data_IF_930928675708
#
_entry.id   IF_930928675708
#
_cell.length_a   1.000
_cell.length_b   1.000
_cell.length_c   1.000
_cell.angle_alpha   90.00
_cell.angle_beta   90.00
_cell.angle_gamma   90.00
#
_symmetry.space_group_name_H-M   'P 1'
#
loop_
_entity.id
_entity.type
_entity.pdbx_description
1 polymer ?
#
# COMPACT_ATOMS: atom_id res chain seq x y z
N UNK A 1 -31.94 75.92 62.00
CA UNK A 1 -33.56 75.52 61.50
C UNK A 1 -33.86 74.84 59.87
N UNK A 2 -34.23 74.11 59.97
CA UNK A 2 -34.89 73.27 58.44
C UNK A 2 -34.11 73.40 56.84
N UNK A 3 -34.21 72.47 55.82
CA UNK A 3 -34.67 71.24 56.17
C UNK A 3 -34.75 71.07 54.74
N UNK A 4 -34.40 69.80 53.84
CA UNK A 4 -34.39 69.20 52.88
C UNK A 4 -34.08 69.58 51.88
N UNK A 5 -33.62 69.25 50.36
CA UNK A 5 -33.96 67.59 49.78
C UNK A 5 -33.26 67.51 48.89
N UNK A 6 -33.06 65.98 48.48
CA UNK A 6 -32.35 65.34 47.88
C UNK A 6 -32.53 65.67 46.33
N UNK A 7 -31.30 65.23 45.56
CA UNK A 7 -31.77 64.31 44.57
C UNK A 7 -29.85 64.13 43.86
N UNK A 8 -29.58 62.91 44.08
CA UNK A 8 -28.39 62.55 43.29
C UNK A 8 -28.62 62.29 41.70
N UNK A 9 -27.67 63.37 41.48
CA UNK A 9 -27.30 62.50 39.81
C UNK A 9 -26.00 62.59 39.85
N UNK A 10 -25.69 61.31 39.26
CA UNK A 10 -24.66 60.72 38.70
C UNK A 10 -23.64 61.63 37.88
N UNK A 11 -22.17 61.86 38.21
CA UNK A 11 -21.25 62.30 38.09
C UNK A 11 -20.40 61.56 36.87
N UNK A 12 -20.36 62.52 35.30
CA UNK A 12 -19.81 61.93 34.19
C UNK A 12 -18.31 61.95 34.86
N UNK A 13 -17.67 60.93 34.59
CA UNK A 13 -16.15 60.73 34.53
C UNK A 13 -15.50 61.08 32.99
N UNK A 14 -14.80 61.75 32.85
CA UNK A 14 -14.03 62.21 31.43
C UNK A 14 -12.42 61.81 32.15
N UNK A 15 -11.68 61.50 30.84
CA UNK A 15 -10.47 61.40 31.22
C UNK A 15 -9.70 59.81 31.10
N UNK A 16 -8.87 59.27 30.64
CA UNK A 16 -7.95 59.37 29.94
C UNK A 16 -7.32 58.53 28.51
N UNK A 17 -7.40 59.19 27.36
CA UNK A 17 -6.49 58.50 26.02
C UNK A 17 -4.96 58.34 26.39
N UNK A 18 -5.16 56.99 26.40
CA UNK A 18 -3.25 56.51 26.00
C UNK A 18 -3.25 56.14 25.18
N UNK A 19 -2.94 56.19 23.88
CA UNK A 19 -2.23 55.55 23.14
C UNK A 19 -1.48 54.66 22.96
N UNK A 20 -0.92 53.33 22.41
CA UNK A 20 -0.01 52.68 22.82
C UNK A 20 0.35 51.06 22.50
N UNK A 21 -0.05 51.05 20.99
CA UNK A 21 0.32 50.02 20.77
C UNK A 21 0.11 47.89 20.71
N UNK A 22 -0.90 47.75 20.48
CA UNK A 22 -1.66 45.77 20.29
C UNK A 22 -0.05 45.65 19.71
N UNK A 23 0.25 45.03 20.69
CA UNK A 23 1.02 44.04 19.90
C UNK A 23 1.08 43.32 19.28
N UNK A 24 1.61 42.77 17.86
CA UNK A 24 0.77 42.18 16.95
C UNK A 24 0.88 40.60 17.13
N UNK A 25 0.12 39.75 17.55
CA UNK A 25 0.04 38.51 17.30
C UNK A 25 0.68 38.62 16.04
N UNK A 26 1.79 37.45 15.93
CA UNK A 26 2.37 36.83 14.55
C UNK A 26 1.50 35.98 14.70
N UNK A 27 0.82 36.29 13.74
CA UNK A 27 -0.10 34.89 12.77
C UNK A 27 1.02 34.34 12.11
N UNK A 28 1.66 33.51 12.90
CA UNK A 28 1.86 31.94 11.76
C UNK A 28 1.12 32.30 11.12
N UNK A 29 1.05 32.49 9.69
CA UNK A 29 0.46 32.08 8.54
C UNK A 29 0.40 30.73 8.46
N UNK A 30 -0.62 30.63 8.62
CA UNK A 30 -1.22 28.55 8.58
C UNK A 30 -0.71 28.69 6.97
N UNK A 31 0.16 28.78 6.42
CA UNK A 31 0.37 28.28 5.50
C UNK A 31 -0.47 26.91 4.85
N UNK A 32 -1.61 27.15 4.16
CA UNK A 32 -2.77 26.71 3.16
C UNK A 32 -2.19 25.44 2.94
N UNK A 33 -1.26 24.40 3.37
CA UNK A 33 -0.54 23.29 2.90
C UNK A 33 -1.74 22.50 2.05
N UNK A 34 -2.20 22.41 1.16
CA UNK A 34 -2.57 21.41 0.36
C UNK A 34 -2.67 20.38 1.35
N UNK A 35 -3.94 19.75 1.23
CA UNK A 35 -4.69 19.00 1.99
C UNK A 35 -4.70 17.44 1.64
N UNK A 36 -4.63 16.66 2.83
CA UNK A 36 -5.16 14.92 2.86
C UNK A 36 -3.67 13.71 3.21
N UNK A 37 -4.76 13.55 4.27
CA UNK A 37 -4.12 12.31 4.75
C UNK A 37 -5.25 11.29 4.30
N UNK A 38 -4.41 10.05 4.54
CA UNK A 38 -5.62 8.97 4.58
C UNK A 38 -4.90 7.95 5.55
N UNK A 39 -5.86 7.55 6.72
CA UNK A 39 -5.58 6.53 7.77
C UNK A 39 -6.41 5.37 7.20
N UNK A 40 -5.68 4.24 7.30
CA UNK A 40 -6.09 2.86 7.53
C UNK A 40 -6.11 2.34 8.96
N UNK A 41 -7.58 2.64 9.56
CA UNK A 41 -7.27 1.67 11.25
C UNK A 41 -7.82 0.31 10.94
N UNK A 42 -7.10 -0.29 11.08
CA UNK A 42 -7.48 -1.80 10.94
C UNK A 42 -7.64 -2.72 12.35
N UNK A 43 -8.26 -3.16 12.76
CA UNK A 43 -8.43 -4.14 13.56
C UNK A 43 -8.06 -5.76 13.85
N UNK A 44 -6.70 -6.13 13.88
CA UNK A 44 -6.18 -7.18 12.89
C UNK A 44 -6.54 -8.44 13.83
N UNK A 45 -6.78 -8.44 15.03
CA UNK A 45 -7.26 -9.47 15.78
C UNK A 45 -7.99 -8.79 17.30
N UNK A 46 -8.76 -9.83 17.60
CA UNK A 46 -9.74 -9.16 18.95
C UNK A 46 -9.76 -10.14 19.33
N UNK A 47 -9.72 -10.22 20.64
CA UNK A 47 -10.20 -11.54 21.76
C UNK A 47 -10.93 -10.53 23.19
N UNK A 48 -11.72 -11.75 24.01
CA UNK A 48 -12.43 -11.18 25.27
C UNK A 48 -11.21 -10.09 26.07
N UNK A 49 -11.52 -8.75 25.92
CA UNK A 49 -11.45 -7.63 26.53
C UNK A 49 -9.89 -7.10 25.83
N UNK A 50 -9.52 -7.34 24.57
CA UNK A 50 -8.18 -6.88 24.11
C UNK A 50 -8.50 -7.18 23.11
N UNK A 51 -7.90 -5.96 22.03
CA UNK A 51 -7.35 -6.48 20.57
C UNK A 51 -6.26 -5.38 20.44
N UNK A 52 -5.61 -6.11 19.22
CA UNK A 52 -4.60 -5.52 18.35
C UNK A 52 -5.30 -4.72 16.93
N UNK A 53 -4.24 -3.35 17.06
CA UNK A 53 -4.63 -2.72 15.78
C UNK A 53 -3.41 -2.16 14.90
N UNK A 54 -3.65 -2.51 13.64
CA UNK A 54 -2.52 -1.71 12.73
C UNK A 54 -3.57 -0.44 12.07
N UNK A 55 -1.82 0.42 11.97
CA UNK A 55 -2.67 2.21 11.83
C UNK A 55 -1.87 2.20 10.91
N UNK A 56 -1.89 2.79 8.95
CA UNK A 56 -1.80 3.13 8.12
C UNK A 56 -1.75 4.83 8.29
N UNK A 57 -0.90 5.57 7.51
CA UNK A 57 -0.87 7.00 7.86
C UNK A 57 -0.12 6.87 6.14
N UNK A 58 -0.89 7.79 5.27
CA UNK A 58 -0.49 7.82 3.82
C UNK A 58 -0.90 9.46 3.94
N UNK A 59 0.04 9.87 3.63
CA UNK A 59 0.22 11.76 3.46
C UNK A 59 0.11 12.47 1.76
N UNK A 60 -1.13 12.44 1.77
CA UNK A 60 -1.37 12.97 0.76
C UNK A 60 -0.87 14.92 0.27
N UNK A 61 -0.75 15.69 0.94
CA UNK A 61 -0.47 16.95 1.06
C UNK A 61 1.38 16.81 1.27
N UNK A 62 1.76 18.60 1.69
CA UNK A 62 2.96 18.41 1.49
C UNK A 62 3.97 17.55 2.37
N UNK A 63 5.33 17.02 1.83
CA UNK A 63 5.98 16.12 2.54
C UNK A 63 6.14 16.54 4.31
N UNK A 64 6.46 15.47 5.06
CA UNK A 64 6.88 15.61 6.49
C UNK A 64 7.92 15.49 6.86
N UNK A 65 8.50 15.68 8.03
CA UNK A 65 9.88 15.26 8.96
C UNK A 65 9.48 14.77 9.68
N UNK A 66 8.50 15.33 10.28
CA UNK A 66 7.69 14.20 11.57
C UNK A 66 6.08 14.12 11.77
N UNK A 67 5.67 12.95 11.96
CA UNK A 67 4.15 13.32 12.58
C UNK A 67 3.84 12.96 13.76
N UNK A 68 2.56 13.49 13.94
CA UNK A 68 1.99 13.10 15.08
C UNK A 68 0.09 13.13 15.06
N UNK A 69 -0.23 11.42 14.96
CA UNK A 69 -1.42 11.05 14.52
C UNK A 69 -2.67 11.58 15.95
N UNK A 70 -3.36 12.17 15.57
CA UNK A 70 -4.77 11.90 17.02
C UNK A 70 -5.59 11.60 16.57
N UNK A 71 -6.35 10.51 17.28
CA UNK A 71 -7.78 10.62 16.87
C UNK A 71 -8.38 10.10 18.62
N UNK A 72 -10.00 9.94 18.80
CA UNK A 72 -10.23 9.18 19.80
C UNK A 72 -11.44 8.22 19.83
N UNK A 73 -11.17 7.36 20.62
CA UNK A 73 -11.74 6.01 20.91
C UNK A 73 -13.31 6.23 21.68
N UNK A 74 -14.35 5.67 21.00
CA UNK A 74 -15.63 6.18 21.12
C UNK A 74 -16.08 5.31 22.35
N UNK A 75 -15.66 4.41 22.74
CA UNK A 75 -16.19 3.17 23.47
C UNK A 75 -15.77 3.29 24.51
N UNK A 76 -14.51 3.86 25.10
CA UNK A 76 -13.73 3.81 26.49
C UNK A 76 -12.48 2.72 26.05
N UNK A 77 -12.14 2.69 24.83
CA UNK A 77 -11.03 1.75 24.82
C UNK A 77 -9.74 2.42 25.25
N UNK A 78 -8.80 1.40 25.39
CA UNK A 78 -7.49 1.96 25.95
C UNK A 78 -6.22 1.29 25.10
N UNK A 79 -5.18 1.90 24.83
CA UNK A 79 -3.57 1.71 24.32
C UNK A 79 -2.98 0.69 25.71
N UNK A 80 -2.75 -0.35 25.35
CA UNK A 80 -1.83 -0.63 26.44
C UNK A 80 -0.41 -0.91 26.24
N UNK A 81 -0.14 -0.94 24.63
CA UNK A 81 0.90 -1.36 24.01
C UNK A 81 1.27 -1.20 22.76
N UNK A 82 2.38 0.03 22.31
CA UNK A 82 2.65 0.14 20.79
C UNK A 82 4.02 -0.03 20.58
N UNK A 83 4.39 0.02 19.45
CA UNK A 83 5.14 -0.69 18.47
C UNK A 83 5.12 0.70 16.87
N UNK A 84 6.26 0.81 16.67
CA UNK A 84 6.79 1.86 15.62
C UNK A 84 5.91 3.25 15.56
N UNK A 85 5.37 3.58 16.84
CA UNK A 85 5.13 4.51 17.74
C UNK A 85 5.31 4.86 18.97
N UNK A 86 5.31 6.07 19.61
CA UNK A 86 5.26 6.45 20.67
C UNK A 86 3.22 6.98 20.95
N UNK A 87 3.06 6.16 21.59
CA UNK A 87 1.55 6.50 21.82
C UNK A 87 1.15 7.12 23.61
N UNK A 88 0.18 8.11 23.43
CA UNK A 88 -0.17 8.68 24.62
C UNK A 88 -1.71 8.50 24.56
N UNK A 89 -2.41 8.22 25.51
CA UNK A 89 -4.11 8.80 25.69
C UNK A 89 -4.23 9.56 26.98
N UNK A 90 -5.17 10.03 27.15
CA UNK A 90 -5.74 10.72 28.26
C UNK A 90 -7.18 10.67 27.35
N UNK A 91 -7.81 10.12 28.92
CA UNK A 91 -9.48 10.01 28.65
C UNK A 91 -9.31 9.17 27.11
N UNK A 92 -10.56 9.42 25.95
CA UNK A 92 -10.46 8.65 24.82
C UNK A 92 -9.55 9.31 23.75
N UNK A 93 -8.87 10.52 24.03
CA UNK A 93 -8.25 10.60 23.07
C UNK A 93 -6.51 10.49 23.12
N UNK A 94 -6.51 10.47 21.66
CA UNK A 94 -4.74 9.36 21.53
C UNK A 94 -4.31 9.92 21.04
N UNK A 95 -2.96 10.20 20.96
CA UNK A 95 -1.97 10.77 20.34
C UNK A 95 -0.54 9.36 19.88
N UNK A 96 -0.61 9.12 18.84
CA UNK A 96 0.50 8.69 18.33
C UNK A 96 1.52 9.51 17.62
N UNK A 97 2.69 9.24 18.15
CA UNK A 97 4.04 9.78 17.34
C UNK A 97 5.28 9.30 16.85
N UNK A 98 5.57 9.22 16.17
CA UNK A 98 6.74 9.24 15.10
C UNK A 98 7.56 8.58 16.09
N UNK A 99 8.48 7.54 15.87
CA UNK A 99 10.24 7.19 16.21
C UNK A 99 11.08 7.22 15.38
N UNK A 100 12.61 7.26 16.52
CA UNK A 100 13.54 8.10 15.47
C UNK A 100 13.81 7.98 13.83
N UNK A 101 13.25 6.46 13.33
CA UNK A 101 13.63 6.02 12.11
C UNK A 101 12.35 6.74 11.26
N UNK A 102 11.15 6.10 11.44
CA UNK A 102 9.68 6.28 10.45
C UNK A 102 9.34 8.16 10.84
N UNK A 103 9.71 9.04 10.96
CA UNK A 103 9.27 10.10 11.31
C UNK A 103 9.17 11.26 9.60
N UNK A 104 9.71 10.97 8.78
CA UNK A 104 9.48 11.27 7.22
C UNK A 104 8.62 10.41 6.52
N UNK A 105 7.63 11.36 5.92
CA UNK A 105 6.63 10.86 4.82
C UNK A 105 6.75 11.89 4.38
N UNK A 106 7.28 11.81 2.52
CA UNK A 106 7.14 12.25 1.44
C UNK A 106 5.39 12.01 1.09
N UNK A 107 5.11 13.34 -0.06
CA UNK A 107 3.77 13.01 -0.71
C UNK A 107 4.03 11.51 -1.32
N UNK A 108 2.45 10.72 -1.02
CA UNK A 108 1.94 9.66 -1.16
C UNK A 108 3.09 8.64 -0.44
N UNK A 109 3.60 8.83 0.04
CA UNK A 109 4.52 7.81 1.31
C UNK A 109 3.19 7.95 2.45
N UNK A 110 3.88 6.11 2.87
CA UNK A 110 3.36 5.96 3.84
C UNK A 110 3.97 5.12 4.82
N UNK A 111 3.51 5.45 6.31
CA UNK A 111 4.03 4.85 7.21
C UNK A 111 2.92 4.09 8.38
N UNK A 112 3.50 3.12 9.08
CA UNK A 112 2.47 2.32 9.71
C UNK A 112 2.86 1.80 11.08
N UNK A 113 2.21 1.90 12.06
CA UNK A 113 2.51 1.60 13.36
C UNK A 113 1.35 0.46 13.95
N UNK A 114 1.62 -0.07 15.18
CA UNK A 114 0.75 -0.45 15.79
C UNK A 114 0.39 -0.74 17.08
N UNK A 115 -0.86 -1.19 18.03
CA UNK A 115 -1.26 -1.02 19.41
C UNK A 115 -1.80 -2.44 19.53
N UNK A 116 -1.78 -3.40 21.04
CA UNK A 116 -2.37 -3.44 21.42
C UNK A 116 -3.30 -2.91 22.38
N UNK A 117 -4.81 -3.06 22.61
CA UNK A 117 -5.40 -2.45 23.03
C UNK A 117 -6.52 -2.93 23.86
N UNK A 118 -7.26 -2.89 25.18
CA UNK A 118 -8.33 -3.08 25.78
C UNK A 118 -9.71 -2.38 25.62
N UNK A 119 -10.82 -3.01 25.66
CA UNK A 119 -12.36 -2.38 25.46
C UNK A 119 -12.94 -3.54 26.24
N UNK A 120 -14.10 -2.92 26.95
CA UNK A 120 -15.01 -3.44 27.60
C UNK A 120 -16.76 -3.34 26.48
N UNK A 121 -17.34 -4.11 26.39
CA UNK A 121 -18.54 -3.81 25.61
C UNK A 121 -18.70 -3.77 24.60
N UNK A 122 -18.06 -2.71 23.73
CA UNK A 122 -18.04 -2.90 22.46
C UNK A 122 -16.65 -1.94 21.86
N UNK A 123 -16.07 -2.28 20.78
CA UNK A 123 -14.94 -2.17 20.05
C UNK A 123 -15.40 -1.56 19.26
N UNK A 124 -15.55 -0.25 18.69
CA UNK A 124 -16.53 0.53 17.53
C UNK A 124 -14.82 1.31 17.27
N UNK A 125 -14.16 1.13 15.61
CA UNK A 125 -12.96 1.90 15.33
C UNK A 125 -13.52 3.77 15.24
N UNK A 126 -12.42 4.35 15.35
CA UNK A 126 -12.57 5.72 15.51
C UNK A 126 -12.90 6.08 14.23
N UNK A 127 -13.56 7.31 13.81
CA UNK A 127 -14.12 7.72 12.83
C UNK A 127 -13.64 9.17 12.20
N UNK A 128 -12.37 9.62 12.79
CA UNK A 128 -11.89 10.85 12.78
C UNK A 128 -10.36 10.41 12.98
N UNK A 129 -9.44 10.87 11.87
CA UNK A 129 -7.76 11.52 12.61
C UNK A 129 -7.59 12.47 12.26
N UNK A 130 -6.56 12.98 13.09
CA UNK A 130 -5.95 13.99 12.54
C UNK A 130 -4.33 14.16 12.51
N UNK A 131 -3.52 14.37 11.14
CA UNK A 131 -1.88 14.24 11.22
C UNK A 131 -1.44 15.97 11.26
N UNK A 132 -0.76 15.79 11.96
CA UNK A 132 0.17 17.11 12.40
C UNK A 132 -1.21 18.43 13.08
N UNK A 133 -2.38 17.84 13.55
CA UNK A 133 -3.44 18.66 13.60
C UNK A 133 -4.55 18.98 12.23
N UNK A 134 -4.22 18.79 11.31
CA UNK A 134 -5.21 18.75 10.19
C UNK A 134 -6.39 17.10 9.91
N UNK A 135 -7.36 17.51 9.84
CA UNK A 135 -7.76 16.15 9.67
C UNK A 135 -7.99 15.10 8.37
N UNK A 136 -7.78 14.19 8.44
CA UNK A 136 -7.38 13.03 7.28
C UNK A 136 -8.64 13.37 6.87
N UNK A 137 -9.13 14.30 5.63
CA UNK A 137 -9.83 13.32 4.73
C UNK A 137 -10.16 12.89 3.49
N UNK A 138 -8.89 12.30 3.72
CA UNK A 138 -8.63 10.88 2.34
C UNK A 138 -9.01 11.19 1.06
N UNK A 139 -9.33 12.79 0.45
CA UNK A 139 -8.93 13.22 -0.28
C UNK A 139 -8.06 14.35 -0.79
N UNK A 140 -7.75 14.67 -1.79
CA UNK A 140 -6.77 16.14 -1.79
C UNK A 140 -7.45 16.54 -2.62
N UNK A 141 -8.06 18.05 -1.63
CA UNK A 141 -9.09 18.74 -2.01
C UNK A 141 -7.85 20.29 -2.57
N UNK A 142 -8.64 20.77 -3.44
CA UNK A 142 -7.91 22.38 -4.61
C UNK A 142 -6.94 22.10 -5.47
N UNK A 143 -7.50 22.02 -6.89
CA UNK A 143 -6.93 22.53 -8.45
C UNK A 143 -6.99 23.95 -8.01
N UNK A 144 -5.60 24.21 -8.00
CA UNK A 144 -5.72 26.27 -8.49
C UNK A 144 -5.84 26.39 -9.96
N UNK A 145 -6.50 27.09 -10.30
CA UNK A 145 -7.01 27.82 -11.39
C UNK A 145 -5.65 28.56 -12.15
N UNK A 146 -6.24 28.23 -13.72
CA UNK A 146 -5.06 29.25 -15.04
C UNK A 146 -5.09 30.32 -14.50
N UNK A 147 -4.16 31.41 -15.45
CA UNK A 147 -3.84 32.44 -16.32
C UNK A 147 -2.54 32.56 -16.43
N UNK A 148 -1.67 33.36 -17.19
CA UNK A 148 -1.94 33.01 -18.91
C UNK A 148 -0.73 33.11 -19.49
N UNK A 149 -0.83 32.80 -20.75
CA UNK A 149 0.26 33.08 -21.99
C UNK A 149 0.77 34.02 -22.22
N UNK A 150 2.46 34.42 -22.08
CA UNK A 150 3.31 35.42 -23.09
C UNK A 150 4.56 34.44 -24.18
N UNK A 151 4.09 34.91 -25.52
CA UNK A 151 4.75 34.51 -26.44
C UNK A 151 6.33 34.73 -26.33
N UNK A 152 7.22 33.74 -27.32
CA UNK A 152 8.59 33.44 -26.96
C UNK A 152 9.59 34.72 -27.79
N UNK A 153 11.07 35.37 -27.93
CA UNK A 153 11.62 35.69 -28.60
C UNK A 153 12.82 35.03 -27.83
N UNK A 154 14.02 34.73 -28.88
CA UNK A 154 14.93 33.91 -29.17
C UNK A 154 16.39 34.64 -29.18
N UNK A 155 17.49 33.51 -28.65
CA UNK A 155 18.74 33.29 -29.05
C UNK A 155 20.18 33.82 -28.34
N UNK A 156 21.19 33.11 -28.40
CA UNK A 156 21.58 31.83 -28.52
C UNK A 156 22.36 31.31 -27.43
N UNK A 157 22.70 29.76 -27.42
CA UNK A 157 23.52 29.15 -27.32
C UNK A 157 24.75 29.59 -26.53
N UNK A 158 24.60 28.55 -24.98
CA UNK A 158 26.32 27.74 -24.56
C UNK A 158 25.97 26.54 -24.83
N UNK A 159 27.13 26.16 -24.92
CA UNK A 159 27.97 24.60 -24.57
C UNK A 159 27.05 23.41 -23.92
N UNK A 160 26.93 21.85 -24.14
CA UNK A 160 26.30 21.05 -23.17
C UNK A 160 27.51 20.73 -22.61
N UNK A 161 27.33 20.62 -21.64
CA UNK A 161 28.04 19.52 -20.25
C UNK A 161 26.95 18.31 -20.36
N UNK A 162 27.68 17.13 -19.68
CA UNK A 162 26.95 15.54 -20.32
C UNK A 162 25.88 14.96 -18.87
N UNK A 163 24.53 15.47 -19.27
CA UNK A 163 23.21 15.21 -18.83
C UNK A 163 23.13 13.83 -18.72
N UNK A 164 22.53 13.24 -17.44
CA UNK A 164 22.67 11.68 -16.84
C UNK A 164 21.38 11.43 -18.01
N UNK A 165 20.35 10.13 -18.31
CA UNK A 165 19.80 9.99 -18.75
C UNK A 165 18.27 9.96 -17.92
N UNK A 166 17.55 10.53 -17.46
CA UNK A 166 15.89 10.74 -16.95
C UNK A 166 15.79 9.77 -16.46
N UNK A 167 15.93 8.89 -15.50
CA UNK A 167 15.35 7.77 -14.88
C UNK A 167 13.73 7.41 -15.30
N UNK A 168 13.06 6.78 -15.87
CA UNK A 168 11.91 6.11 -16.09
C UNK A 168 11.09 6.17 -14.77
N UNK A 169 10.27 6.82 -14.82
CA UNK A 169 9.06 7.13 -13.70
C UNK A 169 8.14 5.97 -14.28
N UNK A 170 8.04 4.69 -12.90
CA UNK A 170 7.69 3.83 -13.14
C UNK A 170 6.00 4.04 -12.33
N UNK A 171 4.89 4.06 -12.92
CA UNK A 171 3.85 4.26 -12.84
C UNK A 171 3.21 3.17 -12.66
N UNK A 172 2.74 2.70 -10.56
CA UNK A 172 2.67 1.50 -10.22
C UNK A 172 1.17 1.17 -10.42
N UNK A 173 0.49 1.62 -10.97
CA UNK A 173 -1.19 1.13 -11.16
C UNK A 173 -0.97 0.39 -12.78
N UNK A 174 -1.50 -0.16 -13.20
CA UNK A 174 -2.24 -0.94 -14.83
C UNK A 174 -2.65 0.70 -15.10
N UNK A 175 -2.60 1.80 -16.14
CA UNK A 175 -3.15 2.94 -16.12
C UNK A 175 -4.27 1.73 -17.13
N UNK A 176 -5.26 1.96 -16.95
CA UNK A 176 -6.26 1.87 -18.21
C UNK A 176 -6.04 2.37 -19.64
N UNK A 177 -5.33 1.51 -20.40
CA UNK A 177 -5.25 2.37 -21.74
C UNK A 177 -6.77 2.07 -22.99
N UNK A 178 -6.91 3.92 -23.21
CA UNK A 178 -7.80 3.55 -23.47
C UNK A 178 -8.27 3.32 -25.16
N UNK A 179 -8.64 1.61 -25.29
CA UNK A 179 -8.59 1.09 -26.16
C UNK A 179 -9.60 1.31 -27.41
N UNK A 180 -9.26 1.52 -28.94
CA UNK A 180 -9.95 1.74 -29.87
C UNK A 180 -10.73 0.93 -30.28
N UNK A 181 -10.39 -0.82 -30.28
CA UNK A 181 -10.85 -2.19 -30.20
C UNK A 181 -11.65 -2.34 -29.05
N UNK A 182 -12.87 -2.98 -29.99
CA UNK A 182 -13.79 -3.89 -29.42
C UNK A 182 -13.58 -5.04 -28.27
N UNK A 183 -14.16 -5.21 -27.27
CA UNK A 183 -13.92 -6.41 -25.97
C UNK A 183 -13.71 -7.67 -27.15
N UNK A 184 -12.87 -8.56 -27.06
CA UNK A 184 -13.44 -9.90 -27.66
C UNK A 184 -14.34 -10.81 -27.21
N UNK A 185 -15.19 -10.33 -26.45
CA UNK A 185 -16.31 -11.20 -25.49
C UNK A 185 -15.64 -12.10 -24.53
N UNK A 186 -15.95 -12.77 -23.87
CA UNK A 186 -16.39 -13.16 -22.62
C UNK A 186 -15.55 -14.76 -23.27
N UNK A 187 -14.83 -15.65 -22.75
CA UNK A 187 -14.20 -16.57 -23.48
C UNK A 187 -15.06 -17.89 -22.73
N UNK A 188 -15.50 -19.19 -23.79
CA UNK A 188 -15.97 -20.04 -22.85
C UNK A 188 -15.53 -20.92 -21.55
N UNK A 189 -14.13 -20.32 -21.72
CA UNK A 189 -13.51 -21.09 -20.13
C UNK A 189 -14.03 -20.60 -18.89
N UNK A 190 -14.91 -19.40 -18.87
CA UNK A 190 -15.40 -18.28 -17.98
C UNK A 190 -17.00 -19.08 -17.52
N UNK A 191 -17.39 -19.15 -16.18
CA UNK A 191 -18.38 -19.75 -16.10
C UNK A 191 -18.72 -18.60 -14.33
N UNK A 192 -19.82 -18.49 -14.21
CA UNK A 192 -20.49 -17.98 -13.24
C UNK A 192 -21.11 -16.35 -13.56
N UNK A 193 -21.38 -15.99 -12.26
CA UNK A 193 -21.54 -14.09 -12.65
C UNK A 193 -21.49 -13.44 -11.22
N UNK A 194 -21.60 -14.05 -10.26
CA UNK A 194 -20.77 -13.57 -8.93
C UNK A 194 -20.22 -14.43 -8.04
N UNK A 195 -18.87 -14.89 -7.88
CA UNK A 195 -18.36 -14.77 -9.09
C UNK A 195 -17.81 -15.01 -10.32
N UNK A 196 -17.70 -14.31 -11.17
CA UNK A 196 -16.84 -15.12 -12.30
C UNK A 196 -15.42 -15.93 -12.08
N UNK A 197 -15.36 -17.20 -12.47
CA UNK A 197 -14.18 -17.48 -12.40
C UNK A 197 -14.08 -18.11 -14.38
N UNK A 198 -12.80 -17.97 -14.60
CA UNK A 198 -12.56 -18.84 -15.97
C UNK A 198 -11.55 -19.87 -15.40
N UNK A 199 -10.97 -20.80 -16.12
CA UNK A 199 -10.42 -21.87 -15.60
C UNK A 199 -9.45 -22.25 -17.24
N UNK A 200 -8.13 -21.84 -17.21
CA UNK A 200 -7.47 -22.38 -18.27
C UNK A 200 -6.41 -23.19 -18.30
N UNK A 201 -6.97 -24.69 -19.24
CA UNK A 201 -5.65 -25.54 -19.29
C UNK A 201 -4.25 -25.52 -19.88
N UNK A 202 -3.49 -24.08 -19.15
CA UNK A 202 -2.15 -23.89 -19.75
C UNK A 202 -1.24 -24.57 -18.90
N UNK A 203 0.03 -25.48 -19.37
CA UNK A 203 1.62 -25.25 -18.57
C UNK A 203 1.91 -24.17 -17.97
N UNK A 204 2.70 -24.37 -16.43
CA UNK A 204 3.52 -23.58 -15.59
C UNK A 204 4.55 -23.20 -16.62
N UNK A 205 4.18 -21.63 -16.30
CA UNK A 205 4.96 -20.32 -17.67
C UNK A 205 4.42 -18.67 -16.98
N UNK A 206 5.01 -18.40 -18.14
CA UNK A 206 4.50 -16.57 -17.93
C UNK A 206 3.44 -16.04 -18.97
N UNK A 207 2.60 -16.11 -18.42
CA UNK A 207 1.15 -15.25 -19.33
C UNK A 207 1.05 -14.09 -19.53
N UNK A 208 0.66 -13.26 -20.50
CA UNK A 208 0.04 -11.67 -20.77
C UNK A 208 -1.86 -12.23 -20.45
N UNK A 209 -2.28 -11.54 -19.70
CA UNK A 209 -3.43 -11.49 -19.60
C UNK A 209 -4.40 -10.36 -19.87
N UNK A 210 -4.92 -9.95 -20.69
CA UNK A 210 -6.01 -9.10 -21.13
C UNK A 210 -7.26 -9.25 -20.61
N UNK A 211 -8.09 -8.11 -19.83
CA UNK A 211 -9.06 -8.39 -19.06
C UNK A 211 -9.97 -6.77 -19.22
N UNK A 212 -10.60 -7.11 -19.97
CA UNK A 212 -11.89 -5.84 -20.72
C UNK A 212 -12.96 -5.71 -19.16
N UNK A 213 -12.95 -4.93 -18.39
CA UNK A 213 -13.59 -4.52 -16.94
C UNK A 213 -14.74 -4.19 -17.63
N UNK A 214 -15.89 -3.83 -17.05
CA UNK A 214 -17.11 -3.17 -17.50
C UNK A 214 -18.03 -3.54 -18.15
N UNK A 215 -19.42 -3.32 -18.11
CA UNK A 215 -20.05 -3.33 -19.46
C UNK A 215 -20.91 -2.48 -20.22
N UNK A 216 -21.25 -2.81 -21.34
CA UNK A 216 -22.50 -1.52 -22.11
C UNK A 216 -23.71 -1.28 -21.30
N UNK A 217 -24.53 -2.38 -21.07
CA UNK A 217 -25.75 -2.23 -20.18
C UNK A 217 -25.80 -1.39 -18.95
N UNK A 218 -24.54 -1.94 -18.12
CA UNK A 218 -25.07 -1.96 -16.71
C UNK A 218 -23.33 -1.59 -16.06
N UNK A 219 -23.64 -0.91 -15.03
CA UNK A 219 -22.56 -0.47 -14.15
C UNK A 219 -22.01 -1.68 -13.41
N UNK A 220 -20.76 -1.69 -12.76
CA UNK A 220 -20.10 -2.68 -12.38
C UNK A 220 -19.07 -2.61 -11.23
N UNK A 221 -18.72 -3.27 -10.51
CA UNK A 221 -17.45 -3.44 -9.29
C UNK A 221 -16.80 -4.44 -9.36
N UNK A 222 -15.66 -4.80 -10.01
CA UNK A 222 -14.59 -6.10 -10.39
C UNK A 222 -13.32 -5.45 -9.63
N UNK A 223 -13.14 -6.95 -9.19
CA UNK A 223 -11.69 -6.77 -8.32
C UNK A 223 -11.39 -8.65 -9.45
N UNK A 224 -10.25 -8.84 -9.21
CA UNK A 224 -9.14 -9.60 -9.82
C UNK A 224 -8.35 -10.41 -9.37
N UNK A 225 -8.45 -11.30 -9.74
CA UNK A 225 -7.48 -12.63 -8.57
C UNK A 225 -6.97 -13.83 -9.69
N UNK A 226 -5.93 -14.07 -9.00
CA UNK A 226 -5.54 -16.11 -9.93
C UNK A 226 -5.14 -16.98 -8.69
N UNK A 227 -5.42 -17.93 -9.15
CA UNK A 227 -4.92 -19.13 -8.47
C UNK A 227 -4.76 -18.99 -7.12
N UNK A 228 -4.23 -19.24 -6.03
CA UNK A 228 -3.64 -18.75 -4.74
C UNK A 228 -3.88 -17.76 -4.22
N UNK A 229 -5.26 -16.79 -4.79
CA UNK A 229 -5.59 -15.11 -4.26
C UNK A 229 -4.47 -14.14 -4.54
N UNK A 230 -3.68 -14.32 -5.27
CA UNK A 230 -2.55 -13.01 -5.84
C UNK A 230 -4.05 -12.20 -6.60
N UNK A 231 -3.72 -11.40 -5.98
CA UNK A 231 -4.13 -9.98 -6.52
C UNK A 231 -3.78 -9.13 -7.36
N UNK A 232 -4.48 -9.13 -8.51
CA UNK A 232 -4.25 -8.26 -10.27
C UNK A 232 -4.62 -7.00 -9.93
N UNK A 233 -5.65 -7.13 -9.69
CA UNK A 233 -6.94 -5.58 -9.55
C UNK A 233 -7.81 -5.63 -8.69
N UNK A 234 -7.01 -4.47 -7.21
CA UNK A 234 -8.30 -4.41 -6.47
C UNK A 234 -9.51 -3.89 -7.08
N UNK A 235 -10.66 -3.90 -6.54
CA UNK A 235 -12.22 -3.33 -6.94
C UNK A 235 -11.93 -2.20 -7.06
N UNK A 236 -12.38 -2.31 -8.89
CA UNK A 236 -12.72 -0.83 -9.77
C UNK A 236 -14.06 -0.83 -10.01
N UNK A 237 -14.88 0.05 -10.04
CA UNK A 237 -16.22 0.58 -10.34
C UNK A 237 -16.14 0.98 -11.75
N UNK A 238 -17.12 0.36 -12.44
CA UNK A 238 -17.38 1.25 -13.86
C UNK A 238 -18.86 1.74 -13.97
N UNK A 239 -18.97 2.43 -14.65
CA UNK A 239 -20.36 3.17 -15.20
C UNK A 239 -20.85 2.20 -16.51
N UNK A 240 -22.42 2.23 -16.60
CA UNK A 240 -22.51 1.88 -17.30
C UNK A 240 -22.24 2.07 -19.23
N UNK A 241 -22.10 1.66 -20.07
CA UNK A 241 -21.39 1.90 -21.18
C UNK A 241 -19.97 2.11 -21.15
N UNK A 242 -19.41 1.90 -19.83
CA UNK A 242 -17.64 2.10 -19.90
C UNK A 242 -17.17 0.39 -19.36
N UNK A 243 -16.12 0.21 -20.64
CA UNK A 243 -15.31 -0.81 -20.44
C UNK A 243 -13.78 -0.64 -20.68
N UNK A 244 -12.85 -0.79 -19.97
CA UNK A 244 -11.74 -0.66 -19.68
C UNK A 244 -11.03 -1.89 -19.43
N UNK A 245 -9.86 -1.77 -20.76
CA UNK A 245 -8.59 -2.66 -20.73
C UNK A 245 -7.85 -2.50 -19.53
N UNK A 246 -7.84 -3.65 -18.73
CA UNK A 246 -6.25 -4.14 -17.93
C UNK A 246 -5.52 -5.13 -18.27
N UNK A 247 -3.88 -4.97 -18.48
CA UNK A 247 -3.32 -6.04 -18.91
C UNK A 247 -2.42 -6.39 -17.45
N UNK A 248 -2.13 -7.65 -17.88
CA UNK A 248 -1.23 -8.21 -16.76
C UNK A 248 -0.21 -9.49 -17.12
N UNK A 249 0.67 -9.53 -16.72
CA UNK A 249 1.82 -10.70 -16.99
C UNK A 249 1.90 -11.42 -15.20
N UNK A 250 1.29 -12.77 -15.67
CA UNK A 250 1.04 -13.82 -14.60
C UNK A 250 1.99 -14.72 -14.69
N UNK A 251 2.44 -15.51 -13.56
CA UNK A 251 2.95 -16.68 -13.23
C UNK A 251 2.42 -17.95 -13.01
N UNK A 252 1.93 -18.51 -14.00
CA UNK A 252 1.65 -19.93 -13.55
C UNK A 252 2.34 -20.60 -13.24
N UNK A 253 1.92 -21.54 -12.27
CA UNK A 253 2.82 -22.63 -11.10
C UNK A 253 1.86 -23.50 -10.67
N UNK A 254 2.19 -24.74 -10.88
CA UNK A 254 2.26 -25.98 -9.51
C UNK A 254 3.23 -26.50 -8.58
N UNK A 255 3.13 -26.50 -7.59
CA UNK A 255 1.33 -25.60 -6.68
C UNK A 255 1.16 -24.21 -7.14
N UNK A 256 0.06 -23.81 -6.98
CA UNK A 256 -0.41 -22.93 -7.08
C UNK A 256 -0.05 -21.59 -6.54
N UNK A 257 0.00 -21.61 -4.62
CA UNK A 257 0.66 -21.11 -4.04
C UNK A 257 1.90 -21.66 -3.47
N UNK A 258 2.29 -22.06 -2.20
CA UNK A 258 3.53 -22.49 -1.66
C UNK A 258 4.27 -23.24 -2.35
N UNK A 259 5.52 -23.54 -2.60
CA UNK A 259 6.58 -24.05 -3.29
C UNK A 259 6.13 -25.45 -2.90
N UNK A 260 6.83 -25.81 -1.37
CA UNK A 260 6.48 -26.87 -1.12
C UNK A 260 5.10 -27.66 -0.62
N UNK A 261 4.27 -26.83 -1.53
CA UNK A 261 2.83 -28.09 -1.27
C UNK A 261 1.83 -27.18 -0.03
N UNK A 262 2.75 -26.62 0.69
CA UNK A 262 1.64 -26.11 2.39
C UNK A 262 0.63 -25.05 1.85
N UNK A 263 -0.43 -26.07 2.33
CA UNK A 263 -1.81 -25.26 1.85
C UNK A 263 -2.48 -25.62 1.01
N UNK A 264 -1.86 -26.88 0.20
CA UNK A 264 -2.56 -27.52 -0.72
C UNK A 264 -2.09 -27.15 -2.46
N UNK A 265 -1.95 -28.03 -3.10
CA UNK A 265 -1.51 -27.90 -4.90
C UNK A 265 -2.47 -26.83 -5.96
N UNK A 266 -3.13 -26.56 -5.50
CA UNK A 266 -4.19 -25.71 -5.92
C UNK A 266 -4.83 -26.94 -7.52
N UNK A 267 -5.33 -26.01 -8.46
CA UNK A 267 -5.58 -26.75 -9.59
C UNK A 267 -5.32 -26.75 -11.03
N UNK A 268 -4.09 -27.54 -11.61
CA UNK A 268 -3.90 -27.76 -12.66
C UNK A 268 -3.87 -26.40 -13.79
N UNK A 269 -2.81 -24.92 -14.10
CA UNK A 269 -3.57 -24.41 -15.12
C UNK A 269 -3.34 -23.02 -14.20
N UNK A 270 -4.10 -22.03 -15.12
CA UNK A 270 -4.57 -20.91 -14.89
C UNK A 270 -6.20 -20.81 -14.23
N UNK A 271 -6.36 -20.36 -13.11
CA UNK A 271 -7.76 -20.03 -12.57
C UNK A 271 -7.88 -18.33 -12.18
N UNK A 272 -8.51 -17.84 -12.89
CA UNK A 272 -8.75 -16.67 -12.87
C UNK A 272 -10.02 -16.03 -12.06
N UNK A 273 -10.21 -15.36 -11.07
CA UNK A 273 -11.58 -14.83 -10.30
C UNK A 273 -11.87 -13.24 -10.73
N UNK A 274 -12.92 -13.19 -11.08
CA UNK A 274 -13.58 -11.63 -10.75
C UNK A 274 -14.56 -11.95 -9.92
N UNK A 275 -14.39 -10.88 -8.94
CA UNK A 275 -15.13 -10.92 -7.63
C UNK A 275 -15.51 -9.43 -7.39
N UNK A 276 -16.46 -8.93 -6.79
CA UNK A 276 -16.77 -7.60 -6.05
C UNK A 276 -18.67 -7.27 -5.91
N UNK A 277 -18.93 -6.09 -6.02
CA UNK A 277 -20.13 -6.94 -5.62
C UNK A 277 -20.94 -6.57 -6.89
N UNK A 278 -20.97 -6.71 -8.17
CA UNK A 278 -21.13 -6.53 -9.41
C UNK A 278 -20.04 -6.79 -10.54
N UNK A 279 -19.58 -7.88 -10.48
CA UNK A 279 -18.23 -7.80 -11.48
C UNK A 279 -18.88 -7.63 -12.97
N UNK A 280 -18.17 -7.52 -13.75
CA UNK A 280 -18.67 -6.78 -15.02
C UNK A 280 -17.53 -7.25 -16.00
N UNK A 281 -17.33 -8.60 -17.02
CA UNK A 281 -15.98 -8.80 -17.68
C UNK A 281 -16.76 -8.48 -19.47
N UNK A 282 -16.32 -7.90 -19.81
CA UNK A 282 -16.78 -7.82 -21.36
C UNK A 282 -15.80 -8.65 -22.10
N UNK A 283 -14.39 -9.26 -21.56
CA UNK A 283 -13.77 -9.76 -22.22
C UNK A 283 -12.32 -10.37 -21.55
N UNK A 284 -11.61 -11.12 -21.78
CA UNK A 284 -10.70 -12.06 -21.22
C UNK A 284 -9.99 -12.81 -22.58
N UNK A 285 -8.43 -12.13 -22.76
CA UNK A 285 -7.79 -13.15 -23.54
C UNK A 285 -6.42 -13.43 -22.38
N UNK A 286 -5.79 -14.65 -22.98
CA UNK A 286 -4.92 -15.29 -22.18
C UNK A 286 -3.52 -15.48 -23.54
N UNK A 287 -2.66 -15.37 -23.41
CA UNK A 287 -1.97 -15.26 -24.36
C UNK A 287 -0.16 -15.56 -23.60
N UNK A 288 0.77 -16.59 -24.41
CA UNK A 288 2.38 -16.57 -23.50
C UNK A 288 2.89 -15.52 -23.64
N UNK A 289 3.51 -14.90 -22.43
CA UNK A 289 4.47 -13.98 -22.19
C UNK A 289 5.34 -13.83 -23.32
N UNK A 290 5.93 -12.99 -23.81
CA UNK A 290 6.96 -12.70 -24.87
C UNK A 290 8.19 -11.95 -23.78
N UNK A 291 9.48 -13.07 -23.53
CA UNK A 291 10.36 -12.33 -22.03
C UNK A 291 9.69 -11.53 -21.38
N UNK A 292 9.03 -11.54 -20.25
CA UNK A 292 8.74 -10.37 -19.05
C UNK A 292 10.01 -10.46 -18.68
N UNK A 293 9.92 -9.01 -17.93
CA UNK A 293 11.01 -9.01 -16.64
C UNK A 293 10.83 -9.98 -15.59
N UNK A 294 11.16 -10.74 -15.28
CA UNK A 294 11.15 -11.80 -13.82
C UNK A 294 11.29 -11.00 -12.39
N UNK A 295 10.64 -11.09 -11.83
CA UNK A 295 10.64 -10.65 -10.02
C UNK A 295 10.05 -11.46 -9.07
N UNK A 296 11.36 -12.16 -9.00
CA UNK A 296 11.74 -13.32 -7.96
C UNK A 296 11.61 -12.87 -6.48
N UNK A 297 10.58 -13.66 -5.88
CA UNK A 297 10.49 -13.56 -4.55
C UNK A 297 10.73 -15.01 -3.57
N UNK A 298 12.16 -14.38 -2.81
CA UNK A 298 12.75 -15.42 -1.85
C UNK A 298 12.40 -15.30 -0.32
N UNK A 299 11.36 -15.88 0.80
CA UNK A 299 10.93 -15.52 1.88
C UNK A 299 10.62 -16.32 2.64
N UNK A 300 9.71 -16.27 3.82
CA UNK A 300 9.14 -17.13 4.53
C UNK A 300 7.60 -16.68 4.43
N UNK A 301 6.35 -16.80 5.40
CA UNK A 301 5.02 -17.20 5.37
C UNK A 301 4.50 -15.60 5.26
N UNK A 302 5.35 -14.46 5.44
CA UNK A 302 5.28 -13.12 5.46
C UNK A 302 5.69 -12.51 3.92
N UNK A 303 5.42 -13.54 3.43
CA UNK A 303 6.08 -13.50 1.63
C UNK A 303 5.35 -13.99 0.50
N UNK A 304 4.76 -15.31 1.02
CA UNK A 304 4.33 -16.84 0.71
C UNK A 304 2.84 -16.16 -0.11
N UNK A 305 2.22 -16.98 -0.78
CA UNK A 305 1.09 -16.96 -1.28
C UNK A 305 0.00 -17.78 -0.16
N UNK A 306 -0.66 -17.49 0.11
CA UNK A 306 -1.79 -17.97 1.30
C UNK A 306 -2.93 -18.38 0.63
N UNK A 307 -3.76 -19.84 0.79
CA UNK A 307 -4.68 -20.27 0.29
C UNK A 307 -5.64 -19.68 1.09
N UNK A 308 -6.07 -19.34 1.88
CA UNK A 308 -6.79 -18.96 2.79
C UNK A 308 -6.62 -17.65 3.30
N UNK A 309 -8.04 -17.02 3.59
CA UNK A 309 -7.96 -15.67 4.19
C UNK A 309 -8.09 -15.79 6.01
N UNK A 310 -7.83 -14.82 6.75
CA UNK A 310 -7.06 -13.37 6.28
C UNK A 310 -5.46 -13.54 6.38
N UNK A 311 -5.27 -14.55 6.03
CA UNK A 311 -3.60 -14.67 6.01
C UNK A 311 -3.50 -14.32 4.46
N UNK A 312 -2.18 -13.91 3.94
CA UNK A 312 -1.38 -13.49 3.19
C UNK A 312 0.07 -12.74 3.09
N UNK A 313 0.73 -12.91 2.76
CA UNK A 313 1.91 -12.42 2.48
C UNK A 313 1.96 -11.27 1.26
N UNK A 314 2.97 -10.48 2.10
CA UNK A 314 2.89 -9.24 0.79
C UNK A 314 2.93 -9.71 -0.69
N UNK A 315 3.74 -10.66 -0.89
CA UNK A 315 4.23 -10.92 -2.47
C UNK A 315 2.69 -11.46 -3.16
N UNK A 316 2.10 -11.97 -2.49
CA UNK A 316 0.54 -12.05 -2.73
C UNK A 316 -0.24 -11.07 -3.16
N UNK A 317 0.06 -10.18 -3.09
CA UNK A 317 -0.19 -8.49 -3.40
C UNK A 317 0.40 -7.63 -3.73
N UNK A 318 1.80 -7.90 -4.20
CA UNK A 318 2.42 -7.42 -5.02
C UNK A 318 2.31 -7.13 -6.29
N UNK A 319 1.50 -7.70 -6.91
CA UNK A 319 1.20 -7.78 -8.55
C UNK A 319 0.16 -6.93 -8.59
N UNK A 320 -0.30 -6.22 -7.66
CA UNK A 320 -1.29 -5.07 -8.09
C UNK A 320 -0.54 -3.45 -8.50
N UNK A 321 1.15 -3.72 -8.10
CA UNK A 321 1.68 -2.95 -7.76
C UNK A 321 2.70 -2.74 -9.33
N UNK A 322 2.78 -3.71 -10.10
CA UNK A 322 3.37 -4.32 -11.04
C UNK A 322 2.83 -4.02 -12.45
N UNK A 323 3.45 -3.54 -13.69
CA UNK A 323 3.02 -3.13 -14.97
C UNK A 323 2.98 -4.46 -15.56
N UNK A 324 2.08 -4.43 -16.64
CA UNK A 324 2.26 -5.92 -17.53
C UNK A 324 4.16 -5.34 -18.27
N UNK A 325 4.15 -6.56 -18.50
CA UNK A 325 5.63 -6.63 -18.81
C UNK A 325 6.46 -7.06 -17.63
N UNK A 326 6.06 -7.09 -16.56
CA UNK A 326 6.85 -7.47 -15.26
C UNK A 326 5.88 -8.95 -15.03
N UNK A 327 6.89 -9.96 -14.26
CA UNK A 327 5.73 -11.04 -13.73
C UNK A 327 6.53 -11.52 -12.34
N UNK A 328 5.61 -11.75 -11.29
CA UNK A 328 5.98 -11.55 -10.05
C UNK A 328 6.16 -13.21 -10.24
N UNK A 329 6.99 -13.84 -9.07
CA UNK A 329 7.49 -15.20 -9.51
C UNK A 329 7.64 -15.51 -8.15
N UNK A 330 6.61 -15.97 -6.70
CA UNK A 330 6.30 -15.64 -5.67
C UNK A 330 6.73 -17.35 -5.13
N UNK A 331 8.21 -17.47 -4.07
CA UNK A 331 9.07 -18.60 -3.89
C UNK A 331 8.69 -18.35 -2.53
N UNK A 332 7.96 -17.69 -2.11
CA UNK A 332 7.74 -17.84 -0.09
C UNK A 332 7.12 -18.93 -0.08
N UNK A 333 7.81 -19.47 1.10
CA UNK A 333 7.43 -20.40 1.98
C UNK A 333 7.13 -20.36 3.46
N UNK A 334 6.25 -21.12 3.68
CA UNK A 334 5.58 -21.06 5.59
C UNK A 334 6.76 -21.61 6.51
N UNK A 335 6.78 -21.12 7.66
CA UNK A 335 7.84 -21.52 8.22
C UNK A 335 9.30 -21.46 8.10
N UNK A 336 9.68 -21.35 6.79
CA UNK A 336 10.93 -20.86 6.00
C UNK A 336 12.21 -20.19 6.96
N UNK A 337 13.28 -20.56 7.25
CA UNK A 337 14.21 -19.87 7.68
C UNK A 337 15.15 -19.40 6.53
N UNK A 338 15.88 -18.57 6.70
CA UNK A 338 17.23 -18.28 5.63
C UNK A 338 17.96 -19.53 5.01
N UNK A 339 17.96 -20.31 6.24
CA UNK A 339 19.08 -22.15 6.20
C UNK A 339 18.20 -22.77 5.47
N UNK A 340 17.03 -22.86 5.82
CA UNK A 340 15.75 -23.96 5.51
C UNK A 340 15.19 -23.51 3.86
N UNK A 341 15.48 -22.20 3.18
CA UNK A 341 15.18 -22.01 2.15
C UNK A 341 16.25 -22.02 1.20
N UNK A 342 17.32 -22.02 1.30
CA UNK A 342 18.86 -22.10 1.00
C UNK A 342 18.86 -23.34 0.57
N UNK A 343 18.54 -24.94 1.78
CA UNK A 343 18.88 -26.36 1.56
C UNK A 343 17.77 -26.60 0.86
N UNK A 344 16.36 -26.20 1.02
CA UNK A 344 15.19 -26.93 0.44
C UNK A 344 14.90 -26.97 -1.02
N UNK A 345 15.56 -28.25 -2.11
CA UNK A 345 14.86 -28.16 -2.93
C UNK A 345 13.89 -28.02 -4.10
N UNK A 346 12.71 -27.67 -2.94
CA UNK A 346 11.94 -27.10 -4.00
C UNK A 346 12.05 -25.47 -3.91
N UNK A 347 12.85 -24.62 -3.05
CA UNK A 347 12.76 -23.18 -2.90
C UNK A 347 13.86 -22.80 -3.73
N UNK A 348 14.84 -22.25 -3.03
CA UNK A 348 16.06 -21.64 -3.43
C UNK A 348 16.50 -22.46 -4.65
N UNK A 349 17.44 -23.90 -4.56
CA UNK A 349 17.84 -24.61 -5.61
C UNK A 349 16.91 -24.72 -7.05
N UNK A 350 15.44 -24.72 -6.79
CA UNK A 350 14.64 -24.61 -7.62
C UNK A 350 14.49 -23.10 -8.77
N UNK A 351 14.33 -22.09 -7.85
CA UNK A 351 14.09 -20.92 -7.77
C UNK A 351 15.25 -20.75 -8.48
N UNK A 352 16.54 -20.47 -8.06
CA UNK A 352 17.84 -19.79 -8.93
C UNK A 352 17.98 -20.14 -9.96
N UNK A 353 17.79 -21.81 -10.27
CA UNK A 353 17.95 -22.01 -12.01
C UNK A 353 16.97 -21.13 -13.11
N UNK A 354 16.27 -20.58 -12.84
CA UNK A 354 15.35 -19.63 -13.80
C UNK A 354 15.49 -18.63 -13.71
N UNK A 355 16.30 -17.79 -13.19
CA UNK A 355 16.54 -16.34 -13.05
C UNK A 355 17.25 -15.92 -13.94
N UNK A 356 17.09 -15.11 -14.76
CA UNK A 356 17.98 -14.52 -15.99
C UNK A 356 18.71 -13.28 -15.45
N UNK A 357 19.38 -12.89 -16.70
CA UNK A 357 19.88 -11.49 -16.56
C UNK A 357 19.07 -10.42 -16.68
N UNK A 358 19.38 -9.30 -15.73
CA UNK A 358 18.32 -8.32 -15.05
C UNK A 358 17.45 -8.78 -14.89
N UNK A 359 16.93 -9.51 -14.73
CA UNK A 359 15.89 -9.91 -13.63
C UNK A 359 15.78 -9.07 -12.19
N UNK A 360 14.65 -9.05 -11.42
CA UNK A 360 15.09 -8.72 -10.16
C UNK A 360 14.50 -9.91 -9.38
N UNK A 361 15.44 -9.81 -8.05
CA UNK A 361 14.94 -10.71 -7.05
C UNK A 361 14.76 -10.13 -5.83
N UNK A 362 13.84 -10.35 -5.16
CA UNK A 362 13.90 -9.96 -3.25
C UNK A 362 14.05 -11.09 -2.61
N UNK A 363 15.05 -10.47 -1.25
CA UNK A 363 14.99 -11.69 -0.84
C UNK A 363 14.33 -11.26 1.14
N UNK A 364 13.75 -11.68 1.35
CA UNK A 364 13.36 -11.52 2.80
C UNK A 364 12.99 -12.64 3.86
N UNK A 365 14.17 -12.55 4.76
CA UNK A 365 14.22 -13.91 5.84
C UNK A 365 14.49 -13.01 7.40
N UNK A 366 14.06 -13.86 7.99
CA UNK A 366 14.54 -13.12 10.09
C UNK A 366 13.55 -13.86 10.77
N UNK A 367 12.15 -13.95 10.30
CA UNK A 367 10.69 -14.12 11.09
C UNK A 367 11.28 -15.65 11.62
N UNK A 368 11.19 -16.42 11.37
CA UNK A 368 11.76 -18.07 11.53
C UNK A 368 13.25 -18.54 11.70
N UNK A 369 14.37 -17.47 11.66
CA UNK A 369 15.71 -17.58 11.97
C UNK A 369 15.70 -17.05 13.54
N UNK A 370 15.18 -17.97 14.52
CA UNK A 370 14.94 -17.81 15.84
C UNK A 370 16.32 -18.26 16.10
N UNK A 371 16.37 -19.27 15.90
CA UNK A 371 17.52 -20.36 16.86
C UNK A 371 18.46 -20.21 15.75
N UNK A 372 19.00 -19.52 14.84
CA UNK A 372 20.12 -18.99 13.75
C UNK A 372 20.90 -18.40 13.96
N UNK A 373 22.05 -18.71 14.39
CA UNK A 373 23.18 -17.48 14.44
C UNK A 373 23.04 -16.16 13.74
N UNK A 374 23.48 -15.21 14.69
CA UNK A 374 23.84 -14.08 13.49
C UNK A 374 24.81 -14.65 12.44
N UNK A 375 25.35 -15.25 12.78
CA UNK A 375 26.96 -15.71 11.78
C UNK A 375 26.28 -16.46 10.52
N UNK A 376 25.57 -17.26 11.21
CA UNK A 376 25.06 -18.13 10.45
C UNK A 376 24.04 -17.80 9.29
N UNK A 377 23.06 -16.82 10.07
CA UNK A 377 21.83 -15.73 9.02
C UNK A 377 22.71 -15.00 8.23
N UNK A 378 23.85 -14.39 8.45
CA UNK A 378 24.46 -13.63 7.45
C UNK A 378 25.31 -14.36 6.34
N UNK A 379 25.82 -15.67 6.78
CA UNK A 379 26.25 -16.59 5.78
C UNK A 379 25.25 -17.30 4.90
N UNK A 380 23.96 -17.19 5.64
CA UNK A 380 22.92 -18.28 4.10
C UNK A 380 22.23 -16.47 3.64
N UNK A 381 22.09 -15.69 3.64
CA UNK A 381 21.65 -14.34 2.69
C UNK A 381 23.16 -14.10 1.87
N UNK A 382 24.20 -13.94 2.40
CA UNK A 382 25.33 -13.61 1.18
C UNK A 382 25.39 -14.49 0.20
N UNK A 383 25.61 -16.29 0.89
CA UNK A 383 25.23 -16.82 -0.33
C UNK A 383 24.47 -17.07 -1.25
N UNK A 384 22.70 -16.75 -0.86
CA UNK A 384 22.09 -16.41 -1.78
C UNK A 384 22.30 -14.64 -2.45
N UNK A 385 22.53 -13.99 -2.03
CA UNK A 385 23.33 -13.48 -2.75
C UNK A 385 23.97 -13.38 -3.93
N UNK A 386 24.79 -14.10 -3.44
CA UNK A 386 26.33 -14.16 -4.30
C UNK A 386 25.52 -15.04 -5.56
N UNK A 387 25.46 -16.44 -5.30
CA UNK A 387 24.25 -16.82 -6.25
C UNK A 387 23.71 -16.58 -7.31
N UNK A 388 22.74 -15.32 -7.20
CA UNK A 388 21.84 -14.81 -7.88
C UNK A 388 23.09 -13.72 -8.30
N UNK A 389 23.92 -12.94 -8.01
CA UNK A 389 24.32 -12.05 -8.92
C UNK A 389 25.42 -13.06 -9.94
N UNK A 390 25.84 -13.94 -9.40
CA UNK A 390 26.66 -14.71 -10.36
C UNK A 390 25.47 -15.03 -12.08
N UNK A 391 24.38 -14.91 -12.00
CA UNK A 391 23.58 -14.89 -12.73
C UNK A 391 23.44 -13.73 -13.81
N UNK A 392 24.17 -12.63 -13.04
CA UNK A 392 23.82 -11.08 -13.66
C UNK A 392 22.68 -10.15 -13.61
N UNK A 393 22.43 -10.59 -12.25
CA UNK A 393 20.71 -10.25 -11.76
C UNK A 393 21.30 -8.76 -10.99
N UNK A 394 20.26 -7.75 -10.99
CA UNK A 394 20.25 -6.62 -10.07
C UNK A 394 19.47 -6.99 -8.79
N UNK A 395 19.78 -6.97 -7.87
CA UNK A 395 19.19 -7.80 -6.25
C UNK A 395 18.96 -6.68 -5.21
N UNK A 396 17.56 -6.74 -5.06
CA UNK A 396 17.66 -5.82 -3.99
C UNK A 396 16.96 -6.96 -2.91
N UNK A 397 17.71 -6.54 -1.75
CA UNK A 397 17.93 -7.34 0.05
C UNK A 397 17.37 -6.86 0.80
N UNK A 398 15.68 -7.27 1.10
CA UNK A 398 14.96 -6.40 1.96
C UNK A 398 15.09 -6.94 3.43
N UNK A 399 15.21 -6.76 4.68
CA UNK A 399 15.36 -6.71 5.86
C UNK A 399 14.06 -7.34 6.47
N UNK A 400 13.20 -8.17 7.00
CA UNK A 400 11.79 -8.32 7.47
C UNK A 400 11.36 -6.79 8.13
N UNK A 401 10.33 -6.36 8.21
CA UNK A 401 10.24 -5.22 8.91
C UNK A 401 9.71 -6.32 10.17
N UNK A 402 10.60 -6.26 11.58
CA UNK A 402 10.18 -7.13 12.80
C UNK A 402 11.53 -7.99 12.87
N UNK A 403 12.33 -8.39 11.87
CA UNK A 403 13.20 -9.23 12.45
C UNK A 403 14.43 -8.88 13.90
N UNK A 404 14.24 -9.45 14.36
CA UNK A 404 15.28 -9.22 15.84
C UNK A 404 16.38 -9.09 15.36
N UNK A 405 16.63 -7.83 15.49
CA UNK A 405 18.26 -7.12 15.64
C UNK A 405 19.09 -8.32 16.77
N UNK A 406 20.02 -9.22 15.92
CA UNK A 406 20.49 -9.43 16.41
C UNK A 406 22.16 -8.77 16.40
#
# INVERSE_FOLDING_TARGET
MRKGSARAVTVLGMAAVIAGTAGGAVAVSAGAATTGCRVDYAVSSQWQGGFGANVAITNLGDPVSSWALTWSFPAGQTVTQAWNASVTQSGSDVTARNVGHNGSIGVNGTVSFGFNGAWSGSNPAPASFALNGVTCTGSVGGSPTASPTSTPSAIPTASPTPTTPPNPTLSPTPAPSPTASPPPGRPPQCSGNSPIVCRFAVSPGNYTVTAWIGDRASAGNTSMSVEARRRLLPAVSTAAGTISAFVFTVNVRQPEGQPTGQGGSGNPGLDITFAGSAPRLSGLTVQVASNPLGVYLAGDSTVCDQPTAPYAGWGQLLPVRVSAGAVVANYGDSGESSASFLSNSALFPTMRPLVKRNDLVFIQFGHNDKSTTASAFRGNLTSMVNQVRARGVSLWVWSSPGGCRR
#
